data_IF_103126660475
#
_entry.id   IF_103126660475
#
_cell.length_a   1.000
_cell.length_b   1.000
_cell.length_c   1.000
_cell.angle_alpha   90.00
_cell.angle_beta   90.00
_cell.angle_gamma   90.00
#
_symmetry.space_group_name_H-M   'P 1'
#
loop_
_entity.id
_entity.type
_entity.pdbx_description
1 polymer ?
#
# COMPACT_ATOMS: atom_id res chain seq x y z
N UNK A 1 0.89 -6.08 -16.82
CA UNK A 1 0.44 -6.91 -15.81
C UNK A 1 -0.79 -6.65 -15.12
N UNK A 2 -1.57 -7.40 -14.83
CA UNK A 2 -2.94 -6.45 -14.17
C UNK A 2 -3.17 -7.47 -12.70
N UNK A 3 -4.08 -6.83 -12.14
CA UNK A 3 -4.77 -7.96 -10.91
C UNK A 3 -5.96 -7.67 -11.19
N UNK A 4 -6.74 -8.71 -11.03
CA UNK A 4 -8.65 -8.86 -11.49
C UNK A 4 -9.32 -9.33 -10.52
N UNK A 5 -10.07 -8.85 -9.65
CA UNK A 5 -10.87 -8.89 -9.02
C UNK A 5 -12.56 -9.23 -9.33
N UNK A 6 -13.26 -10.83 -9.42
CA UNK A 6 -14.73 -10.54 -9.61
C UNK A 6 -15.60 -11.33 -8.26
N UNK A 7 -16.75 -10.43 -8.15
CA UNK A 7 -17.54 -10.45 -6.90
C UNK A 7 -16.62 -11.14 -6.31
N UNK A 8 -16.00 -10.41 -5.18
CA UNK A 8 -15.02 -10.63 -4.26
C UNK A 8 -15.57 -10.58 -2.46
N UNK A 9 -16.26 -11.54 -2.35
CA UNK A 9 -16.97 -10.96 -0.51
C UNK A 9 -15.97 -11.62 0.17
N UNK A 10 -16.04 -10.68 1.40
CA UNK A 10 -15.40 -11.54 3.08
C UNK A 10 -16.64 -11.15 4.27
N UNK A 11 -17.01 -11.89 4.39
CA UNK A 11 -17.63 -12.36 5.61
C UNK A 11 -16.95 -12.84 7.04
N UNK A 12 -16.80 -12.64 7.77
CA UNK A 12 -15.95 -12.55 8.91
C UNK A 12 -16.53 -13.78 10.15
N UNK A 13 -16.48 -14.53 10.80
CA UNK A 13 -17.14 -15.37 11.80
C UNK A 13 -18.26 -14.45 12.54
N UNK A 14 -17.68 -13.55 12.99
CA UNK A 14 -18.59 -12.45 13.67
C UNK A 14 -19.56 -11.46 12.73
N UNK A 15 -20.07 -12.25 11.40
CA UNK A 15 -20.99 -11.66 10.96
C UNK A 15 -20.85 -10.51 10.25
N UNK A 16 -19.40 -9.71 10.24
CA UNK A 16 -19.46 -8.95 9.97
C UNK A 16 -18.79 -9.05 8.10
N UNK A 17 -19.74 -8.29 7.33
CA UNK A 17 -19.70 -8.28 5.86
C UNK A 17 -18.30 -7.50 5.16
N UNK A 18 -17.30 -7.60 5.39
CA UNK A 18 -15.90 -6.38 4.84
C UNK A 18 -15.82 -6.17 3.72
N UNK A 19 -16.04 -6.67 2.81
CA UNK A 19 -16.57 -6.92 1.55
C UNK A 19 -17.53 -7.61 1.21
N UNK A 20 -17.76 -7.00 -0.36
CA UNK A 20 -19.06 -6.67 -0.10
C UNK A 20 -19.84 -6.25 -2.12
N UNK A 21 -19.36 -7.79 -2.74
CA UNK A 21 -19.09 -8.21 -4.10
C UNK A 21 -18.01 -6.68 -4.76
N UNK A 22 -16.79 -7.01 -4.51
CA UNK A 22 -15.59 -6.07 -4.97
C UNK A 22 -15.77 -6.22 -6.35
N UNK A 23 -15.72 -5.79 -7.53
CA UNK A 23 -15.30 -6.29 -8.59
C UNK A 23 -14.17 -4.97 -9.09
N UNK A 24 -13.14 -5.13 -9.62
CA UNK A 24 -11.63 -4.15 -9.66
C UNK A 24 -10.63 -4.90 -10.44
N UNK A 25 -10.46 -4.35 -11.43
CA UNK A 25 -9.33 -4.52 -12.11
C UNK A 25 -8.12 -3.33 -11.84
N UNK A 26 -7.01 -3.68 -11.42
CA UNK A 26 -5.24 -2.89 -11.46
C UNK A 26 -4.60 -2.84 -12.32
N UNK A 27 -4.14 -1.85 -13.11
CA UNK A 27 -3.43 -1.75 -14.18
C UNK A 27 -1.71 -2.13 -13.27
N UNK A 28 -1.04 -1.98 -14.27
CA UNK A 28 0.53 -1.86 -14.08
C UNK A 28 0.81 -0.33 -13.88
N UNK A 29 2.04 -0.43 -13.02
CA UNK A 29 1.91 0.89 -12.26
C UNK A 29 1.34 1.49 -10.93
N UNK A 30 1.25 2.24 -10.31
CA UNK A 30 0.77 2.84 -9.22
C UNK A 30 -0.56 2.87 -8.98
N UNK A 31 -1.66 2.52 -8.27
CA UNK A 31 -2.31 2.66 -8.04
C UNK A 31 -3.07 2.72 -6.66
N UNK A 32 -3.71 3.65 -6.61
CA UNK A 32 -4.17 4.16 -5.51
C UNK A 32 -5.92 3.27 -4.50
N UNK A 33 -5.79 2.88 -3.53
CA UNK A 33 -6.89 2.35 -2.97
C UNK A 33 -7.15 3.20 -1.73
N UNK A 34 -8.00 4.62 -1.91
CA UNK A 34 -8.33 5.56 -0.99
C UNK A 34 -9.96 5.08 -0.19
N UNK A 35 -10.03 5.41 0.91
CA UNK A 35 -11.16 5.10 1.45
C UNK A 35 -10.77 5.27 3.35
N UNK A 36 -12.16 5.70 4.23
CA UNK A 36 -12.29 6.09 5.53
C UNK A 36 -11.82 4.87 6.08
N UNK A 37 -11.24 4.97 7.53
CA UNK A 37 -10.79 3.62 8.53
C UNK A 37 -12.04 2.59 8.06
N UNK A 38 -11.89 1.25 8.55
CA UNK A 38 -13.27 0.64 7.98
C UNK A 38 -14.06 0.50 6.75
N UNK A 39 -13.25 1.05 5.56
CA UNK A 39 -13.57 0.83 4.03
C UNK A 39 -13.40 -0.58 3.87
N UNK A 40 -12.89 -1.63 4.74
CA UNK A 40 -12.48 -2.55 3.90
C UNK A 40 -11.26 -2.90 3.20
N UNK A 41 -10.01 -1.53 2.91
CA UNK A 41 -9.03 -1.63 2.59
C UNK A 41 -8.03 -2.94 3.07
N UNK A 42 -7.75 -2.64 4.13
CA UNK A 42 -6.39 -3.92 4.95
C UNK A 42 -7.28 -5.39 4.62
N UNK A 43 -8.51 -5.57 4.83
CA UNK A 43 -9.19 -6.82 4.01
C UNK A 43 -8.56 -7.23 2.54
N UNK A 44 -9.26 -6.40 1.95
CA UNK A 44 -8.74 -6.56 0.47
C UNK A 44 -7.28 -7.29 0.36
N UNK A 45 -6.56 -5.99 0.96
CA UNK A 45 -4.56 -6.48 0.50
C UNK A 45 -4.20 -7.72 1.25
N UNK A 46 -4.63 -7.96 2.74
CA UNK A 46 -4.76 -9.26 2.92
C UNK A 46 -5.20 -10.28 2.00
N UNK A 47 -6.08 -10.65 1.51
CA UNK A 47 -7.24 -11.40 0.79
C UNK A 47 -5.64 -11.12 -0.74
N UNK A 48 -5.36 -10.31 -1.37
CA UNK A 48 -4.15 -10.06 -2.15
C UNK A 48 -2.53 -10.57 -2.15
N UNK A 49 -3.09 -10.67 -0.63
CA UNK A 49 -0.83 -11.22 -0.13
C UNK A 49 -1.52 -12.09 0.29
N UNK A 50 -2.34 -13.57 -0.17
CA UNK A 50 -2.55 -14.73 0.22
C UNK A 50 -2.55 -15.09 1.88
N UNK A 51 -2.73 -14.26 2.85
CA UNK A 51 -2.31 -14.15 4.05
C UNK A 51 -4.27 -14.28 4.59
N UNK A 52 -5.06 -14.00 3.64
CA UNK A 52 -6.16 -14.20 4.25
C UNK A 52 -7.20 -15.07 3.05
N UNK A 53 -8.43 -15.52 2.94
CA UNK A 53 -9.04 -16.58 2.25
C UNK A 53 -10.08 -15.62 1.75
N UNK A 54 -10.60 -15.40 0.78
CA UNK A 54 -12.13 -14.04 0.72
C UNK A 54 -13.28 -15.71 1.16
N UNK A 55 -14.63 -15.12 1.20
CA UNK A 55 -15.12 -15.72 1.41
C UNK A 55 -16.28 -16.54 0.16
N UNK A 56 -16.47 -15.62 -0.58
CA UNK A 56 -16.54 -15.70 -2.39
C UNK A 56 -15.92 -15.01 -3.35
N UNK A 57 -16.08 -15.36 -4.85
CA UNK A 57 -15.38 -14.47 -5.93
C UNK A 57 -14.22 -15.02 -6.19
N UNK A 58 -13.45 -14.23 -6.58
CA UNK A 58 -12.42 -14.81 -7.86
C UNK A 58 -11.31 -13.82 -7.83
N UNK A 59 -10.22 -14.09 -7.69
CA UNK A 59 -8.73 -13.35 -7.76
C UNK A 59 -7.62 -13.68 -8.63
N UNK A 60 -7.57 -13.49 -9.47
CA UNK A 60 -6.01 -13.14 -10.18
C UNK A 60 -5.03 -12.28 -10.45
N UNK A 61 -4.19 -13.14 -9.97
CA UNK A 61 -2.85 -11.71 -9.76
C UNK A 61 -1.59 -12.39 -10.94
N UNK A 62 -1.44 -11.32 -11.76
CA UNK A 62 -0.41 -11.45 -12.87
C UNK A 62 -0.89 -13.07 -13.56
N UNK A 63 -1.92 -13.68 -14.05
CA UNK A 63 -2.50 -14.95 -14.61
C UNK A 63 -2.44 -15.87 -13.72
N UNK A 64 -2.43 -15.82 -12.26
CA UNK A 64 -2.52 -16.94 -11.06
C UNK A 64 -3.34 -16.40 -10.37
N UNK A 65 -4.42 -17.97 -10.76
CA UNK A 65 -5.32 -17.99 -9.54
C UNK A 65 -5.40 -17.99 -8.28
N UNK A 66 -5.61 -16.55 -7.31
CA UNK A 66 -5.38 -16.99 -5.67
C UNK A 66 -5.35 -17.55 -5.38
N UNK A 67 -6.75 -18.76 -5.11
CA UNK A 67 -6.95 -19.82 -4.64
C UNK A 67 -6.09 -20.86 -4.74
N UNK A 68 -5.46 -21.38 -6.31
CA UNK A 68 -4.87 -22.37 -6.27
C UNK A 68 -3.58 -22.20 -6.45
N UNK A 69 -3.05 -21.59 -6.65
CA UNK A 69 -1.52 -20.97 -7.13
C UNK A 69 -1.30 -19.76 -5.83
N UNK A 70 -1.01 -20.36 -4.74
CA UNK A 70 -0.70 -19.52 -3.71
C UNK A 70 1.13 -19.53 -3.48
N UNK A 71 1.58 -20.35 -4.01
CA UNK A 71 2.81 -19.85 -3.64
C UNK A 71 3.40 -19.49 -5.05
N UNK A 72 3.17 -19.04 -6.25
CA UNK A 72 3.66 -18.60 -7.20
C UNK A 72 3.11 -17.23 -6.95
N UNK A 73 2.18 -16.54 -6.62
CA UNK A 73 1.79 -15.94 -5.98
C UNK A 73 3.22 -15.20 -5.21
N UNK A 74 2.57 -15.78 -4.31
CA UNK A 74 3.48 -15.27 -3.04
C UNK A 74 5.33 -14.91 -3.56
N UNK A 75 5.84 -15.44 -4.81
CA UNK A 75 7.58 -15.83 -4.84
C UNK A 75 7.33 -14.27 -6.39
N UNK A 76 6.04 -13.56 -6.23
CA UNK A 76 6.11 -12.56 -7.30
C UNK A 76 5.76 -11.12 -6.47
N UNK A 77 5.46 -11.55 -5.12
CA UNK A 77 4.64 -10.26 -4.52
C UNK A 77 5.89 -9.92 -3.41
N UNK A 78 5.41 -8.47 -3.18
CA UNK A 78 6.30 -7.87 -2.18
C UNK A 78 4.89 -7.22 -0.66
N UNK A 79 4.69 -7.19 0.16
CA UNK A 79 4.23 -6.76 1.10
C UNK A 79 4.74 -5.91 2.27
N UNK A 80 4.21 -4.32 2.65
CA UNK A 80 4.57 -3.43 3.61
C UNK A 80 2.97 -3.30 4.62
N UNK A 81 3.01 -4.28 5.50
CA UNK A 81 1.45 -3.83 6.05
C UNK A 81 1.90 -2.43 6.89
N UNK A 82 0.94 -2.05 7.60
CA UNK A 82 0.78 -1.12 8.07
C UNK A 82 1.94 -1.02 9.43
N UNK A 83 1.02 -2.29 10.29
CA UNK A 83 1.90 -2.54 12.02
C UNK A 83 2.84 -3.30 11.54
N UNK A 84 4.38 -2.49 10.34
CA UNK A 84 5.40 -3.69 10.40
C UNK A 84 6.46 -3.70 11.42
N UNK A 85 7.16 -4.69 12.36
CA UNK A 85 7.66 -4.93 13.32
C UNK A 85 8.60 -5.71 12.74
N UNK A 86 9.83 -5.16 13.86
CA UNK A 86 11.50 -5.10 13.34
C UNK A 86 11.83 -6.73 15.07
N UNK A 87 12.37 -7.85 14.24
CA UNK A 87 13.29 -8.25 15.50
C UNK A 87 13.96 -7.60 16.05
N UNK A 88 14.02 -7.31 17.48
CA UNK A 88 14.73 -6.68 18.34
C UNK A 88 16.18 -6.55 18.45
N UNK A 89 16.76 -8.06 17.55
CA UNK A 89 18.11 -8.45 17.86
C UNK A 89 19.04 -8.75 16.80
N UNK A 90 18.23 -8.03 15.47
CA UNK A 90 18.73 -7.97 14.11
C UNK A 90 19.38 -7.08 13.70
N UNK A 91 20.52 -6.63 13.45
CA UNK A 91 21.05 -5.31 13.01
C UNK A 91 20.39 -4.82 11.58
N UNK A 92 20.25 -4.16 10.82
CA UNK A 92 19.81 -3.61 9.33
C UNK A 92 19.73 -4.58 8.60
N UNK A 93 21.19 -4.39 8.41
CA UNK A 93 21.93 -5.53 7.23
C UNK A 93 21.04 -6.62 7.43
N UNK A 94 21.50 -7.61 8.81
CA UNK A 94 21.06 -8.38 9.07
C UNK A 94 19.49 -9.24 9.34
N UNK A 95 18.90 -8.25 9.30
CA UNK A 95 16.80 -8.11 9.27
C UNK A 95 16.82 -8.81 7.50
N UNK A 96 17.63 -7.64 6.39
CA UNK A 96 17.48 -7.57 5.30
C UNK A 96 18.05 -8.89 4.85
N UNK A 97 19.01 -9.38 5.11
CA UNK A 97 19.64 -10.85 4.31
C UNK A 97 19.01 -11.71 5.00
N UNK A 98 17.90 -11.93 6.37
CA UNK A 98 17.01 -12.84 6.22
C UNK A 98 16.03 -13.04 5.62
N UNK A 99 15.31 -11.45 5.11
CA UNK A 99 14.11 -11.40 4.33
C UNK A 99 14.61 -12.10 2.75
N UNK A 100 15.87 -11.68 2.17
CA UNK A 100 16.19 -12.14 1.30
C UNK A 100 16.34 -13.81 1.26
N UNK A 101 16.91 -14.61 2.37
CA UNK A 101 17.05 -16.00 2.72
C UNK A 101 16.02 -16.54 2.04
N UNK A 102 14.61 -16.01 3.01
CA UNK A 102 13.24 -16.63 2.92
C UNK A 102 13.00 -16.41 1.41
N UNK A 103 12.98 -15.62 0.71
CA UNK A 103 12.71 -15.16 -0.37
C UNK A 103 13.67 -16.09 -1.59
N UNK A 104 14.20 -17.19 -1.06
CA UNK A 104 14.75 -18.18 -1.82
C UNK A 104 16.44 -17.75 -2.44
N UNK A 105 16.78 -16.60 -2.01
CA UNK A 105 18.61 -16.23 -2.05
C UNK A 105 19.42 -17.53 -1.28
N UNK A 106 19.74 -18.35 -1.84
CA UNK A 106 20.57 -19.14 -1.19
C UNK A 106 22.25 -19.01 -1.07
N UNK A 107 22.55 -18.21 -1.84
CA UNK A 107 23.81 -17.99 -2.39
C UNK A 107 24.34 -16.79 -1.93
N UNK A 108 25.34 -16.40 -0.70
CA UNK A 108 25.79 -15.77 0.20
C UNK A 108 26.33 -14.89 0.03
N UNK A 109 26.92 -14.86 -1.26
CA UNK A 109 28.37 -13.69 -1.86
C UNK A 109 26.81 -13.00 -2.35
N UNK A 110 25.83 -13.40 -3.45
CA UNK A 110 24.86 -12.55 -4.03
C UNK A 110 24.01 -11.99 -3.00
N UNK A 111 23.22 -13.11 -2.01
CA UNK A 111 22.66 -12.00 -0.76
C UNK A 111 22.99 -10.73 -0.79
N UNK A 112 23.89 -10.71 0.00
CA UNK A 112 25.24 -9.97 0.43
C UNK A 112 25.29 -8.50 -0.62
N UNK A 113 25.70 -8.64 -1.84
CA UNK A 113 25.48 -8.05 -2.54
C UNK A 113 24.14 -7.48 -2.52
N UNK A 114 23.45 -8.18 -3.14
CA UNK A 114 21.48 -7.58 -3.44
C UNK A 114 21.39 -7.27 -1.91
N UNK A 115 21.55 -7.28 -0.48
CA UNK A 115 21.65 -6.44 0.61
C UNK A 115 22.36 -5.43 0.56
N UNK A 116 23.68 -5.08 -0.01
CA UNK A 116 23.89 -3.88 0.19
C UNK A 116 24.08 -3.02 -1.02
N UNK A 117 23.44 -3.52 -2.40
CA UNK A 117 22.76 -2.55 -3.35
C UNK A 117 20.90 -2.17 -2.63
N UNK A 118 20.08 -2.90 -1.93
CA UNK A 118 19.23 -2.36 -1.46
C UNK A 118 19.11 -1.36 -0.43
N UNK A 119 19.97 -1.86 0.74
CA UNK A 119 20.60 -0.47 1.79
C UNK A 119 20.92 0.77 1.02
N UNK A 120 21.70 0.24 0.13
CA UNK A 120 22.05 1.75 -0.34
C UNK A 120 20.75 2.09 -1.62
N UNK A 121 19.72 2.48 -2.47
CA UNK A 121 18.70 2.61 -3.02
C UNK A 121 17.91 2.94 -1.82
N UNK A 122 17.74 2.80 -0.57
CA UNK A 122 16.52 2.75 0.44
C UNK A 122 17.37 3.91 1.36
N UNK A 123 18.51 4.21 1.26
CA UNK A 123 19.18 5.24 1.69
C UNK A 123 19.51 4.83 3.27
N UNK A 124 20.08 3.29 3.47
CA UNK A 124 20.21 2.55 4.94
C UNK A 124 21.43 2.26 4.84
N UNK A 125 22.08 2.65 4.12
CA UNK A 125 23.46 1.68 4.10
C UNK A 125 24.68 2.01 5.19
N UNK A 126 24.77 3.61 5.31
CA UNK A 126 25.21 4.01 6.65
C UNK A 126 25.39 3.79 8.00
N UNK A 127 23.91 3.66 8.17
CA UNK A 127 23.38 2.58 9.15
C UNK A 127 23.01 1.40 8.96
N UNK A 128 23.79 0.64 8.31
CA UNK A 128 23.49 -0.91 8.18
C UNK A 128 24.22 -1.83 9.42
N UNK A 129 24.60 -1.40 10.31
CA UNK A 129 25.56 -2.03 11.34
C UNK A 129 24.66 -1.96 12.84
N UNK A 130 23.32 -0.67 12.93
CA UNK A 130 22.78 -0.31 13.37
C UNK A 130 21.45 -1.03 13.66
N UNK A 131 20.63 -1.54 15.08
CA UNK A 131 20.11 -2.27 15.15
C UNK A 131 18.32 -1.65 14.79
N UNK A 132 17.99 -2.29 14.24
CA UNK A 132 16.77 -2.26 13.05
C UNK A 132 15.33 -1.82 14.19
N UNK A 133 15.32 -2.00 15.30
CA UNK A 133 14.41 -1.60 16.65
C UNK A 133 14.62 -0.43 16.71
N UNK A 134 15.84 0.22 16.82
CA UNK A 134 16.66 1.63 16.64
C UNK A 134 16.90 2.51 15.75
N UNK A 135 16.60 2.20 14.83
CA UNK A 135 15.79 3.62 13.76
C UNK A 135 14.93 4.45 13.97
N UNK A 136 14.67 5.42 12.90
CA UNK A 136 13.55 6.22 12.94
C UNK A 136 12.64 5.20 12.59
N UNK A 137 11.36 6.30 13.02
CA UNK A 137 9.70 5.75 12.21
C UNK A 137 10.10 5.79 10.36
N UNK A 138 10.57 6.52 9.86
CA UNK A 138 11.03 7.00 8.45
C UNK A 138 12.11 6.00 8.12
N UNK A 139 13.16 5.75 8.94
CA UNK A 139 14.10 4.44 8.45
C UNK A 139 13.27 3.62 8.41
N UNK A 140 12.57 3.26 9.74
CA UNK A 140 11.84 1.25 9.73
C UNK A 140 10.72 1.25 8.77
N UNK A 141 9.99 2.69 8.01
CA UNK A 141 9.40 2.36 6.84
C UNK A 141 10.48 1.84 5.55
N UNK A 142 11.70 2.82 5.08
CA UNK A 142 12.17 2.49 4.18
C UNK A 142 12.98 0.98 4.23
N UNK A 143 13.39 0.46 5.68
CA UNK A 143 13.96 -1.18 5.58
C UNK A 143 12.17 -2.01 5.40
N UNK A 144 11.35 -1.72 6.22
CA UNK A 144 9.87 -2.36 5.57
C UNK A 144 9.79 -2.80 3.79
N UNK A 145 10.53 -1.59 3.05
CA UNK A 145 9.94 -1.59 1.67
C UNK A 145 10.73 -2.08 1.12
N UNK A 146 12.13 -2.13 1.59
CA UNK A 146 13.52 -2.78 1.19
C UNK A 146 13.44 -4.03 1.45
N UNK A 147 12.59 -4.68 2.67
CA UNK A 147 12.33 -6.02 2.71
C UNK A 147 11.33 -6.74 1.92
N UNK A 148 10.19 -5.73 1.55
CA UNK A 148 9.30 -5.98 0.20
C UNK A 148 10.03 -5.91 -1.22
N UNK A 149 10.64 -5.64 -1.32
CA UNK A 149 11.13 -5.26 -2.90
C UNK A 149 12.48 -6.37 -2.77
N UNK A 150 13.48 -6.78 -2.13
CA UNK A 150 14.56 -7.60 -2.42
C UNK A 150 14.76 -8.60 -3.07
N UNK A 151 13.49 -9.52 -3.00
CA UNK A 151 13.37 -10.74 -4.21
C UNK A 151 13.07 -9.67 -5.39
N UNK A 152 13.19 -8.66 -6.03
CA UNK A 152 12.37 -8.54 -7.42
C UNK A 152 11.21 -8.59 -7.04
N UNK A 153 9.89 -8.44 -6.57
CA UNK A 153 8.67 -8.46 -6.92
C UNK A 153 7.87 -7.81 -8.07
N UNK A 154 7.15 -8.66 -8.46
CA UNK A 154 6.13 -7.72 -9.68
C UNK A 154 5.13 -7.42 -9.33
N UNK A 155 4.65 -7.08 -7.76
CA UNK A 155 3.38 -7.03 -7.45
C UNK A 155 3.52 -6.28 -5.97
N UNK A 156 3.70 -4.80 -5.52
CA UNK A 156 4.35 -4.51 -4.21
C UNK A 156 2.62 -4.12 -3.69
N UNK A 157 2.32 -4.37 -2.61
CA UNK A 157 0.90 -3.80 -1.66
C UNK A 157 1.94 -3.37 -0.46
N UNK A 158 1.49 -1.85 0.08
CA UNK A 158 1.99 -1.39 1.15
C UNK A 158 0.79 -0.42 1.79
N UNK A 159 0.43 -1.31 2.98
CA UNK A 159 -0.81 -0.91 3.41
C UNK A 159 -0.54 1.19 4.33
N UNK A 160 -1.14 1.86 3.95
CA UNK A 160 -1.03 3.03 5.02
C UNK A 160 0.69 3.21 5.35
N UNK A 161 1.46 3.71 3.81
CA UNK A 161 2.99 3.67 4.96
C UNK A 161 3.48 5.05 5.04
N UNK A 162 2.25 5.81 4.82
CA UNK A 162 2.89 7.25 5.29
C UNK A 162 2.23 8.05 6.38
N UNK A 163 1.25 6.98 7.23
CA UNK A 163 0.82 7.51 8.58
C UNK A 163 2.21 7.20 9.43
N UNK A 164 2.12 8.65 10.20
CA UNK A 164 2.79 8.96 11.30
C UNK A 164 4.50 8.90 10.69
N UNK A 165 4.51 9.46 9.59
CA UNK A 165 5.52 9.97 9.02
C UNK A 165 5.87 12.16 8.94
N UNK A 166 6.90 12.42 9.11
CA UNK A 166 6.61 13.45 8.94
C UNK A 166 6.71 14.04 7.40
N UNK A 167 6.61 15.15 7.21
CA UNK A 167 6.73 15.56 5.39
C UNK A 167 7.31 15.42 4.79
N UNK A 168 8.68 15.62 5.24
CA UNK A 168 9.85 15.24 4.09
C UNK A 168 10.49 13.47 3.85
N UNK A 169 9.98 12.61 5.29
CA UNK A 169 10.05 11.53 4.92
C UNK A 169 8.75 11.03 3.94
N UNK A 170 7.96 11.33 4.20
CA UNK A 170 6.98 11.06 3.14
C UNK A 170 6.83 11.43 1.85
N UNK A 171 7.48 12.50 1.61
CA UNK A 171 7.95 12.71 0.21
C UNK A 171 9.09 12.14 -0.23
N UNK A 172 10.13 11.38 0.85
CA UNK A 172 11.35 10.59 0.48
C UNK A 172 10.65 9.27 0.11
N UNK A 173 9.86 8.44 0.98
CA UNK A 173 8.86 7.52 0.37
C UNK A 173 8.00 7.41 -0.69
N UNK A 174 7.50 8.79 -1.06
CA UNK A 174 6.86 8.60 -2.92
C UNK A 174 7.59 8.59 -3.23
N UNK A 175 8.47 8.84 -3.66
CA UNK A 175 9.83 9.06 -4.79
C UNK A 175 10.55 7.67 -4.87
N UNK A 176 10.27 7.06 -3.58
CA UNK A 176 11.27 5.80 -3.66
C UNK A 176 9.93 4.45 -4.17
N UNK A 177 9.08 4.43 -4.45
CA UNK A 177 7.79 4.19 -5.08
C UNK A 177 7.57 4.23 -6.04
N UNK A 178 7.48 5.53 -6.27
CA UNK A 178 7.73 6.15 -7.96
C UNK A 178 9.00 5.56 -8.49
N UNK A 179 10.26 5.57 -8.60
CA UNK A 179 11.17 4.82 -8.72
C UNK A 179 10.82 3.40 -9.20
N UNK A 180 10.98 2.69 -8.00
CA UNK A 180 10.38 1.16 -8.20
C UNK A 180 9.16 1.19 -9.27
N UNK A 181 7.84 2.26 -9.44
CA UNK A 181 6.92 1.73 -10.32
C UNK A 181 7.27 1.77 -11.86
N UNK A 182 8.47 2.50 -12.25
CA UNK A 182 8.81 2.33 -13.67
C UNK A 182 9.56 1.59 -14.14
N UNK A 183 9.78 0.67 -13.18
CA UNK A 183 10.25 -1.42 -13.83
C UNK A 183 9.03 -1.52 -13.99
N UNK A 184 7.98 -1.51 -14.56
CA UNK A 184 7.04 -2.31 -14.90
C UNK A 184 6.33 -3.14 -13.73
N UNK A 185 6.72 -2.35 -12.44
CA UNK A 185 5.93 -3.29 -10.93
C UNK A 185 4.34 -2.67 -10.99
N UNK A 186 3.44 -3.61 -10.44
CA UNK A 186 2.21 -3.10 -10.20
C UNK A 186 2.30 -2.54 -8.79
N UNK A 187 2.60 -1.55 -8.22
CA UNK A 187 2.42 -0.90 -6.73
C UNK A 187 0.82 -0.30 -6.33
N UNK A 188 0.23 -1.16 -5.50
CA UNK A 188 -1.08 -0.61 -4.48
C UNK A 188 -1.11 -0.29 -3.36
N UNK A 189 -0.91 1.14 -4.05
CA UNK A 189 -0.66 1.78 -2.16
C UNK A 189 -1.97 2.19 -1.38
N UNK A 190 -2.83 1.88 0.17
CA UNK A 190 -3.98 1.87 0.57
C UNK A 190 -3.19 2.93 1.19
N UNK A 191 -4.29 4.48 1.27
CA UNK A 191 -4.30 5.44 2.25
C UNK A 191 -5.62 5.94 2.53
N UNK A 192 -6.20 6.79 3.22
CA UNK A 192 -7.32 7.90 3.62
C UNK A 192 -6.67 9.13 3.43
N UNK A 193 -5.76 9.60 3.24
CA UNK A 193 -5.01 10.76 2.50
C UNK A 193 -4.88 11.29 1.09
N UNK A 194 -5.70 11.44 0.70
CA UNK A 194 -6.02 11.98 -1.13
C UNK A 194 -4.55 12.57 -1.78
N UNK A 195 -3.74 13.50 -0.92
CA UNK A 195 -2.38 14.16 -1.63
C UNK A 195 -1.86 13.07 -1.69
N UNK A 196 -1.74 11.94 -0.88
CA UNK A 196 -0.62 10.45 -1.69
C UNK A 196 -0.95 10.16 -2.84
N UNK A 197 -1.90 10.15 -3.04
CA UNK A 197 -2.52 9.32 -4.38
C UNK A 197 -2.54 10.35 -5.03
N UNK A 198 -2.82 11.61 -5.28
CA UNK A 198 -3.21 12.73 -6.61
C UNK A 198 -1.87 12.76 -7.11
N UNK A 199 -0.51 12.72 -6.30
CA UNK A 199 0.60 13.07 -6.86
C UNK A 199 1.23 12.22 -6.98
N UNK A 200 0.92 10.71 -7.15
CA UNK A 200 1.63 9.38 -7.42
C UNK A 200 0.99 8.33 -8.10
N UNK A 201 -0.37 8.47 -7.91
CA UNK A 201 -1.08 7.08 -8.46
C UNK A 201 -1.73 7.79 -9.79
N UNK A 202 -1.66 7.17 -11.18
CA UNK A 202 -2.55 7.30 -12.32
C UNK A 202 -3.58 6.96 -12.09
N UNK A 203 -4.08 5.69 -11.26
CA UNK A 203 -5.28 5.07 -11.56
C UNK A 203 -5.46 4.40 -9.91
N UNK A 204 -6.92 4.81 -9.32
CA UNK A 204 -7.61 4.44 -8.26
C UNK A 204 -8.41 4.38 -8.14
N UNK A 205 -9.13 3.18 -7.21
CA UNK A 205 -10.49 3.18 -5.89
C UNK A 205 -10.67 3.60 -5.09
N UNK A 206 -11.64 3.96 -4.78
CA UNK A 206 -12.63 4.35 -3.85
C UNK A 206 -13.29 3.28 -2.99
N UNK A 207 -13.02 2.81 -1.83
CA UNK A 207 -13.54 1.94 -1.09
C UNK A 207 -14.32 2.82 -0.11
N UNK A 208 -15.53 2.13 0.03
CA UNK A 208 -16.71 2.84 1.06
C UNK A 208 -17.45 1.46 1.63
N UNK A 209 -17.55 1.37 2.90
CA UNK A 209 -18.11 0.43 3.63
C UNK A 209 -18.30 -1.03 3.33
N UNK A 210 -17.03 -1.69 2.41
CA UNK A 210 -16.74 -2.94 1.99
C UNK A 210 -17.19 -2.67 0.49
N UNK A 211 -17.16 -1.90 -0.38
CA UNK A 211 -17.49 -1.34 -1.88
C UNK A 211 -16.76 -0.40 -2.94
N UNK A 212 -16.63 -0.83 -3.88
CA UNK A 212 -15.96 0.21 -4.49
C UNK A 212 -16.84 1.12 -5.09
N UNK A 213 -16.89 2.28 -4.69
CA UNK A 213 -17.92 3.35 -4.94
C UNK A 213 -17.29 4.47 -6.07
N UNK A 214 -16.13 3.94 -6.64
CA UNK A 214 -15.52 4.80 -7.81
C UNK A 214 -14.17 3.96 -8.34
N UNK A 215 -13.83 3.77 -9.51
CA UNK A 215 -12.42 3.64 -10.07
C UNK A 215 -12.25 4.55 -11.15
N UNK A 216 -11.01 4.99 -11.41
CA UNK A 216 -10.58 5.69 -12.18
C UNK A 216 -9.38 6.58 -12.08
N UNK A 217 -9.06 7.24 -12.92
CA UNK A 217 -8.00 8.46 -12.67
C UNK A 217 -8.27 9.55 -11.34
N UNK A 218 -7.40 9.99 -10.67
CA UNK A 218 -7.39 10.79 -9.35
C UNK A 218 -8.18 11.85 -10.28
N UNK A 219 -7.93 12.56 -11.70
CA UNK A 219 -8.90 13.50 -12.55
C UNK A 219 -10.10 13.19 -12.31
N UNK A 220 -10.49 11.71 -12.80
CA UNK A 220 -12.09 11.63 -13.22
C UNK A 220 -12.72 11.87 -12.00
N UNK A 221 -12.18 11.64 -11.02
CA UNK A 221 -12.53 11.62 -9.42
C UNK A 221 -13.22 13.28 -8.99
N UNK A 222 -12.06 14.01 -9.34
CA UNK A 222 -12.06 15.53 -9.08
C UNK A 222 -13.29 16.55 -10.04
N UNK A 223 -13.51 15.83 -11.32
CA UNK A 223 -14.73 16.00 -12.23
C UNK A 223 -16.01 15.51 -11.63
N UNK A 224 -15.58 14.35 -10.64
CA UNK A 224 -17.35 14.32 -10.22
C UNK A 224 -17.95 15.17 -8.78
N UNK A 225 -16.48 15.87 -8.21
CA UNK A 225 -16.70 16.48 -7.25
C UNK A 225 -16.84 18.25 -7.96
N UNK A 226 -16.83 18.63 -9.22
CA UNK A 226 -17.12 20.17 -9.63
C UNK A 226 -18.17 20.22 -9.72
N UNK A 227 -18.70 21.14 -9.31
CA UNK A 227 -20.32 21.63 -8.83
C UNK A 227 -20.55 21.45 -7.54
N UNK A 228 -19.90 20.48 -6.96
CA UNK A 228 -20.53 19.77 -5.19
C UNK A 228 -19.85 20.36 -4.46
N UNK A 229 -18.46 21.23 -4.67
CA UNK A 229 -17.57 21.11 -3.36
C UNK A 229 -17.39 22.84 -3.67
N UNK A 230 -17.52 23.73 -2.92
CA UNK A 230 -17.42 24.70 -2.85
C UNK A 230 -16.40 25.58 -1.27
N UNK A 231 -16.00 26.37 -1.54
CA UNK A 231 -14.81 27.15 -1.00
C UNK A 231 -15.20 28.53 -0.64
N UNK A 232 -15.72 28.81 0.62
CA UNK A 232 -16.29 29.87 1.08
C UNK A 232 -15.03 30.88 1.94
N UNK A 233 -15.34 31.37 1.83
CA UNK A 233 -14.85 33.17 2.54
C UNK A 233 -15.75 33.48 3.77
N UNK A 234 -15.93 33.33 5.15
CA UNK A 234 -16.68 33.83 6.26
C UNK A 234 -15.86 34.23 7.31
N UNK A 235 -16.26 35.54 7.75
CA UNK A 235 -15.91 36.00 9.15
C UNK A 235 -16.37 35.23 10.20
N UNK A 236 -15.79 35.21 11.02
CA UNK A 236 -15.39 33.62 12.15
C UNK A 236 -16.27 34.13 13.12
N UNK A 237 -17.11 34.97 12.76
CA UNK A 237 -18.61 34.83 13.49
C UNK A 237 -19.53 34.14 12.99
N UNK A 238 -19.36 34.51 11.25
CA UNK A 238 -19.89 33.74 10.44
C UNK A 238 -20.53 32.02 10.20
N UNK A 239 -18.83 31.05 10.84
CA UNK A 239 -18.55 30.21 10.65
C UNK A 239 -19.34 29.10 11.21
N UNK A 240 -19.84 29.76 12.21
CA UNK A 240 -20.85 28.83 13.04
C UNK A 240 -22.33 28.24 13.11
N UNK A 241 -22.77 29.55 11.91
CA UNK A 241 -24.16 29.72 11.06
C UNK A 241 -23.86 28.38 10.15
N UNK A 242 -22.80 28.59 9.34
CA UNK A 242 -22.17 27.83 8.20
C UNK A 242 -22.09 26.70 8.11
N UNK A 243 -21.47 26.23 9.54
CA UNK A 243 -21.59 24.61 10.11
C UNK A 243 -22.93 23.89 10.49
N UNK A 244 -23.75 24.70 10.60
CA UNK A 244 -25.18 24.24 11.28
C UNK A 244 -25.94 24.63 9.62
N UNK A 245 -25.87 25.00 9.07
CA UNK A 245 -26.44 24.67 7.39
C UNK A 245 -25.56 23.64 6.72
N UNK A 246 -24.64 23.29 7.01
CA UNK A 246 -24.05 22.98 5.45
C UNK A 246 -23.21 22.09 6.24
N UNK A 247 -22.22 20.76 5.38
CA UNK A 247 -21.51 19.73 5.62
C UNK A 247 -20.16 20.55 5.22
N UNK A 248 -19.78 21.00 6.23
CA UNK A 248 -18.26 21.35 6.32
C UNK A 248 -17.05 20.78 6.43
N UNK A 249 -16.49 20.87 5.41
CA UNK A 249 -15.14 20.20 5.38
C UNK A 249 -13.87 20.45 5.18
N UNK A 250 -13.30 20.40 6.92
CA UNK A 250 -12.34 21.40 6.75
C UNK A 250 -10.65 20.48 6.56
#
# INVERSE_FOLDING_TARGET
>A
MSIIIKNLNKIYPNGNHALKDVNLEIPAGMFGLLGPNGAGKSTLMRILVALMEPTSGQVEICGYDLMKQRKEIRGILGYLPQDFRFFAKYKTYEFLDYAARLSGMTHSRQRKQAVDEMLENVGLFDVRERYANKLSGGMKRRLGIAQALIHHPKVIIVDEPTTGLDPEERIRFRNLLSEVSENDVTIILSTHIVGDISSTCNNMALMNRGQVSFNGSPQDMLKLAEGKVWRIRAAGDQLHEIDKKYPVIS
#
